data_IF_928291992352
#
_entry.id   IF_928291992352
#
_cell.length_a   1.000
_cell.length_b   1.000
_cell.length_c   1.000
_cell.angle_alpha   90.00
_cell.angle_beta   90.00
_cell.angle_gamma   90.00
#
_symmetry.space_group_name_H-M   'P 1'
#
loop_
_entity.id
_entity.type
_entity.pdbx_description
1 polymer ?
#
# COMPACT_ATOMS: atom_id res chain seq x y z
N UNK A 1 2.44 -30.47 27.67
CA UNK A 1 3.99 -30.30 27.42
C UNK A 1 3.71 -29.27 26.26
N UNK A 2 4.15 -28.23 26.75
CA UNK A 2 4.53 -27.10 26.21
C UNK A 2 5.61 -27.48 25.05
N UNK A 3 5.01 -27.77 23.62
CA UNK A 3 5.92 -27.14 22.66
C UNK A 3 6.60 -25.43 22.36
N UNK A 4 7.40 -25.61 23.37
CA UNK A 4 8.26 -23.99 22.77
C UNK A 4 8.62 -24.25 21.47
N UNK A 5 8.23 -23.32 20.74
CA UNK A 5 8.91 -23.23 19.10
C UNK A 5 10.26 -22.24 19.51
N UNK A 6 11.25 -22.92 18.84
CA UNK A 6 12.71 -22.14 18.86
C UNK A 6 12.93 -21.09 18.03
N UNK A 7 13.64 -20.51 18.83
CA UNK A 7 13.55 -18.75 18.57
C UNK A 7 14.29 -18.58 17.06
N UNK A 8 14.58 -19.49 16.54
CA UNK A 8 15.37 -19.39 15.37
C UNK A 8 14.35 -19.60 14.04
N UNK A 9 13.27 -19.56 14.56
CA UNK A 9 11.72 -19.82 13.49
C UNK A 9 10.46 -18.94 13.14
N UNK A 10 10.98 -17.78 13.57
CA UNK A 10 10.73 -16.46 13.29
C UNK A 10 11.97 -16.02 11.79
N UNK A 11 12.00 -16.77 12.15
CA UNK A 11 12.85 -15.99 10.65
C UNK A 11 12.27 -15.49 9.63
N UNK A 12 13.00 -14.90 8.28
CA UNK A 12 12.71 -14.07 6.59
C UNK A 12 11.25 -15.65 6.26
N UNK A 13 10.72 -16.11 6.75
CA UNK A 13 9.62 -17.49 6.57
C UNK A 13 8.56 -17.25 6.58
N UNK A 14 7.78 -16.36 7.35
CA UNK A 14 6.18 -15.79 7.13
C UNK A 14 5.95 -14.82 6.89
N UNK A 15 4.49 -14.16 6.43
CA UNK A 15 4.07 -13.57 6.58
C UNK A 15 2.03 -13.76 6.22
N UNK A 16 1.50 -12.94 7.36
CA UNK A 16 0.02 -13.14 7.72
C UNK A 16 -0.83 -11.56 6.64
N UNK A 17 -1.03 -12.46 4.96
CA UNK A 17 -2.33 -11.52 4.39
C UNK A 17 -3.23 -11.26 5.45
N UNK A 18 -3.70 -10.03 5.66
CA UNK A 18 -5.61 -9.65 6.33
C UNK A 18 -5.97 -9.11 5.01
N UNK A 19 -7.25 -9.55 4.78
CA UNK A 19 -8.17 -9.45 3.53
C UNK A 19 -9.57 -8.17 4.83
N UNK A 20 -9.12 -6.57 4.86
CA UNK A 20 -10.27 -6.53 5.70
C UNK A 20 -11.23 -5.55 4.64
N UNK A 21 -12.29 -5.23 5.20
CA UNK A 21 -13.70 -4.69 4.46
C UNK A 21 -13.06 -3.40 4.48
N UNK A 22 -13.69 -2.30 3.37
CA UNK A 22 -13.37 -1.30 3.04
C UNK A 22 -13.93 -0.25 4.64
N UNK A 23 -12.59 0.87 4.50
CA UNK A 23 -13.07 1.46 6.00
C UNK A 23 -12.75 2.53 5.60
N UNK A 24 -13.02 3.72 6.71
CA UNK A 24 -12.21 5.08 6.83
C UNK A 24 -10.89 4.72 7.31
N UNK A 25 -9.67 5.30 6.48
CA UNK A 25 -8.55 6.19 7.21
C UNK A 25 -8.12 5.63 7.98
N UNK A 26 -8.74 6.77 9.04
CA UNK A 26 -7.92 7.05 10.33
C UNK A 26 -8.08 5.59 11.58
N UNK A 27 -9.18 4.57 11.24
CA UNK A 27 -9.19 3.29 11.85
C UNK A 27 -8.09 2.34 10.99
N UNK A 28 -7.71 2.39 10.05
CA UNK A 28 -6.54 1.02 9.73
C UNK A 28 -5.20 2.27 10.51
N UNK A 29 -5.24 3.32 10.37
CA UNK A 29 -3.81 4.18 10.43
C UNK A 29 -3.20 4.11 12.22
N UNK A 30 -4.40 4.21 13.04
CA UNK A 30 -4.75 3.78 14.45
C UNK A 30 -4.18 2.86 14.64
N UNK A 31 -4.80 1.82 13.48
CA UNK A 31 -4.22 -0.22 13.74
C UNK A 31 -2.75 -0.40 13.30
N UNK A 32 -2.60 0.77 12.23
CA UNK A 32 -1.10 0.24 11.83
C UNK A 32 0.13 0.73 13.08
N UNK A 33 -0.50 2.35 13.78
CA UNK A 33 0.55 2.76 14.61
C UNK A 33 0.71 1.80 15.63
N UNK A 34 -0.59 1.13 16.34
CA UNK A 34 -0.94 0.16 17.44
C UNK A 34 0.13 -1.06 16.80
N UNK A 35 -0.40 -1.35 15.95
CA UNK A 35 0.70 -2.44 15.82
C UNK A 35 1.65 -2.87 15.41
N UNK A 36 2.64 -1.82 15.22
CA UNK A 36 3.96 -1.37 15.15
C UNK A 36 4.66 -0.96 16.13
N UNK A 37 3.68 -0.05 17.26
CA UNK A 37 4.35 -0.18 18.40
C UNK A 37 4.51 -1.17 19.71
N UNK A 38 3.39 -2.20 19.41
CA UNK A 38 3.37 -3.36 20.14
C UNK A 38 4.07 -4.85 19.50
N UNK A 39 4.41 -4.80 18.45
CA UNK A 39 5.00 -5.72 17.97
C UNK A 39 6.77 -5.92 18.84
N UNK A 40 6.63 -7.48 19.10
CA UNK A 40 8.21 -8.07 19.39
C UNK A 40 8.99 -8.35 18.32
N UNK A 41 10.08 -8.95 18.70
CA UNK A 41 10.95 -10.26 17.79
C UNK A 41 9.89 -11.60 17.19
N UNK A 42 8.88 -11.72 17.87
CA UNK A 42 7.85 -12.87 17.65
C UNK A 42 6.89 -12.61 16.68
N UNK A 43 6.68 -11.25 16.78
CA UNK A 43 5.34 -10.57 16.32
C UNK A 43 5.88 -11.38 14.56
N UNK A 44 4.91 -11.92 13.55
CA UNK A 44 4.84 -12.04 12.37
C UNK A 44 4.71 -10.64 11.21
N UNK A 45 5.47 -10.41 10.24
CA UNK A 45 5.20 -9.97 9.28
C UNK A 45 3.62 -10.00 9.08
N UNK A 46 3.00 -8.38 8.68
CA UNK A 46 1.76 -8.72 7.69
C UNK A 46 1.50 -7.64 6.75
N UNK A 47 0.49 -8.19 5.70
CA UNK A 47 0.15 -7.39 4.96
C UNK A 47 -1.03 -7.64 5.02
N UNK A 48 -2.05 -5.83 5.10
CA UNK A 48 -3.14 -5.77 5.09
C UNK A 48 -3.79 -5.15 3.86
N UNK A 49 -4.41 -5.69 3.11
CA UNK A 49 -5.11 -5.47 1.81
C UNK A 49 -6.85 -4.81 2.46
N UNK A 50 -6.89 -3.87 1.14
CA UNK A 50 -8.19 -3.16 1.66
C UNK A 50 -8.62 -1.98 0.77
N UNK A 51 -9.62 -1.56 0.53
CA UNK A 51 -10.19 -0.22 0.16
C UNK A 51 -10.44 1.00 1.29
N UNK A 52 -10.38 2.14 0.92
CA UNK A 52 -10.98 3.35 1.67
C UNK A 52 -11.74 3.87 0.90
N UNK A 53 -12.72 4.44 2.62
CA UNK A 53 -14.08 5.41 1.99
C UNK A 53 -13.36 6.87 1.05
N UNK A 54 -13.60 7.84 0.82
CA UNK A 54 -13.37 8.33 0.16
C UNK A 54 -12.57 9.91 1.28
N UNK A 55 -11.27 9.87 0.98
CA UNK A 55 -10.70 10.53 1.44
C UNK A 55 -9.26 11.09 1.07
N UNK A 56 -8.84 12.33 1.37
CA UNK A 56 -7.68 12.86 1.12
C UNK A 56 -6.52 12.86 2.10
N UNK A 57 -5.18 12.66 1.93
CA UNK A 57 -4.12 12.11 2.91
C UNK A 57 -3.28 12.95 2.60
N UNK A 58 -2.85 13.64 3.48
CA UNK A 58 -1.69 14.48 3.49
C UNK A 58 -0.35 13.68 4.08
N UNK A 59 0.87 13.82 3.20
CA UNK A 59 2.00 13.19 4.25
C UNK A 59 2.64 14.52 4.53
N UNK A 60 3.97 13.83 5.44
CA UNK A 60 4.89 14.52 6.33
C UNK A 60 5.66 15.57 5.52
N UNK A 61 5.47 15.38 3.89
CA UNK A 61 6.59 16.20 3.00
C UNK A 61 4.96 17.39 2.25
N UNK A 62 3.93 17.26 3.45
CA UNK A 62 2.72 18.04 2.41
C UNK A 62 2.79 19.31 2.35
N UNK A 63 2.26 20.35 1.45
CA UNK A 63 2.15 21.67 1.80
C UNK A 63 0.78 21.72 1.84
N UNK A 64 0.20 23.16 1.83
CA UNK A 64 -1.11 23.43 1.89
C UNK A 64 -1.49 23.75 0.04
N UNK A 65 -0.40 24.29 -0.44
CA UNK A 65 -0.48 24.93 -1.95
C UNK A 65 -0.77 23.62 -2.74
N UNK A 66 -0.55 22.55 -2.38
CA UNK A 66 -0.82 21.19 -3.28
C UNK A 66 -2.44 21.11 -2.97
N UNK A 67 -3.17 21.62 -2.54
CA UNK A 67 -4.52 21.50 -2.20
C UNK A 67 -5.35 22.62 -2.65
N UNK A 68 -5.99 22.03 -3.91
CA UNK A 68 -6.57 22.77 -4.46
C UNK A 68 -7.81 23.30 -4.08
N UNK A 69 -8.99 22.05 -4.03
CA UNK A 69 -10.27 22.44 -3.69
C UNK A 69 -10.87 20.63 -2.92
N UNK A 70 -10.80 20.88 -2.12
CA UNK A 70 -11.11 19.49 -0.67
C UNK A 70 -12.87 19.13 -1.39
N UNK A 71 -13.83 20.14 -1.23
CA UNK A 71 -15.31 19.70 -1.59
C UNK A 71 -15.35 19.45 -0.21
N UNK A 72 -16.12 18.41 -0.11
CA UNK A 72 -17.17 17.84 0.70
C UNK A 72 -16.14 16.07 1.05
N UNK A 73 -14.74 16.16 0.73
CA UNK A 73 -14.41 14.69 0.86
C UNK A 73 -13.39 15.02 2.21
N UNK A 74 -12.90 14.41 2.86
CA UNK A 74 -12.34 15.14 4.34
C UNK A 74 -10.89 14.63 3.86
N UNK A 75 -9.99 15.62 4.94
CA UNK A 75 -8.49 15.31 4.81
C UNK A 75 -7.89 14.82 5.91
N UNK A 76 -6.73 14.16 5.91
CA UNK A 76 -6.24 14.03 6.96
C UNK A 76 -5.01 13.83 7.51
N UNK A 77 -4.24 14.88 8.62
CA UNK A 77 -3.01 14.75 7.71
C UNK A 77 -2.44 13.47 8.84
N UNK A 78 -1.75 12.41 7.56
CA UNK A 78 -1.04 11.50 8.23
C UNK A 78 0.92 11.51 8.22
N UNK A 79 1.23 10.21 8.98
CA UNK A 79 2.67 10.65 8.94
C UNK A 79 3.34 9.57 8.42
N UNK A 80 2.77 9.33 6.74
CA UNK A 80 3.38 8.57 6.06
C UNK A 80 4.38 9.66 4.92
N UNK A 81 4.90 8.87 4.57
CA UNK A 81 6.20 10.02 3.47
C UNK A 81 5.23 10.30 2.30
N UNK A 82 5.67 11.39 1.83
CA UNK A 82 5.19 12.14 0.59
C UNK A 82 3.87 13.49 0.94
N UNK A 83 3.70 13.54 -0.20
CA UNK A 83 2.81 14.80 -0.33
C UNK A 83 1.55 14.44 -0.04
N UNK A 84 -0.17 15.20 -0.69
CA UNK A 84 -1.08 15.02 -0.43
C UNK A 84 -1.36 14.35 -2.10
N UNK A 85 -2.69 13.28 -1.37
CA UNK A 85 -2.73 12.37 -2.42
C UNK A 85 -4.49 12.08 -2.23
N UNK A 86 -5.68 10.99 -2.54
CA UNK A 86 -6.47 10.73 -2.55
C UNK A 86 -6.53 9.20 -2.48
N UNK A 87 -7.46 9.02 -1.95
CA UNK A 87 -8.01 7.10 -1.65
C UNK A 87 -9.68 6.96 -1.60
N UNK A 88 -9.88 5.96 -2.41
CA UNK A 88 -11.26 6.17 -2.34
C UNK A 88 -11.44 4.79 -2.95
N UNK A 89 -13.33 4.09 -3.12
CA UNK A 89 -13.52 2.75 -3.73
C UNK A 89 -12.96 2.45 -5.04
N UNK A 90 -12.52 1.60 -5.16
CA UNK A 90 -11.93 0.93 -6.47
C UNK A 90 -10.42 1.05 -6.27
N UNK A 91 -9.88 1.74 -5.74
CA UNK A 91 -8.40 2.28 -5.42
C UNK A 91 -8.08 0.42 -4.23
N UNK A 92 -7.06 -0.38 -4.67
CA UNK A 92 -6.70 -1.24 -3.84
C UNK A 92 -5.32 -0.64 -3.06
N UNK A 93 -5.76 -0.94 -1.59
CA UNK A 93 -4.54 -0.42 -0.56
C UNK A 93 -3.91 -1.70 -0.31
N UNK A 94 -2.67 -1.25 0.08
CA UNK A 94 -1.86 -2.64 0.66
C UNK A 94 -1.15 -1.97 1.66
N UNK A 95 -0.95 -2.32 2.74
CA UNK A 95 -0.26 -1.63 4.01
C UNK A 95 0.66 -3.05 4.42
N UNK A 96 2.00 -2.51 4.67
CA UNK A 96 3.07 -3.44 4.77
C UNK A 96 3.83 -3.15 6.20
N UNK A 97 3.12 -3.91 7.27
CA UNK A 97 3.93 -4.02 8.32
C UNK A 97 5.00 -5.12 8.65
N UNK A 98 6.01 -4.84 8.18
CA UNK A 98 7.74 -5.26 8.20
C UNK A 98 8.43 -5.30 8.74
N UNK A 99 9.42 -6.32 9.51
CA UNK A 99 10.72 -6.18 10.17
C UNK A 99 11.16 -5.87 9.62
N UNK A 100 11.87 -4.98 9.14
CA UNK A 100 13.03 -4.62 7.86
C UNK A 100 14.21 -5.05 8.42
N UNK A 101 14.39 -5.02 9.77
CA UNK A 101 15.70 -5.75 10.41
C UNK A 101 15.77 -7.22 10.26
N UNK A 102 14.44 -7.81 10.14
CA UNK A 102 14.55 -8.83 10.02
C UNK A 102 14.64 -9.53 8.12
N UNK A 103 14.25 -8.72 7.84
CA UNK A 103 14.20 -9.15 5.78
C UNK A 103 15.23 -8.57 5.29
N UNK A 104 16.51 -7.92 6.47
CA UNK A 104 17.59 -7.07 5.96
C UNK A 104 16.87 -6.14 4.98
N UNK A 105 16.63 -5.46 4.47
CA UNK A 105 16.49 -4.56 3.66
C UNK A 105 16.30 -2.96 4.56
N UNK A 106 16.81 -2.46 3.60
CA UNK A 106 17.03 -0.53 3.35
C UNK A 106 15.19 0.12 3.23
N UNK A 107 15.09 0.79 3.17
CA UNK A 107 13.71 1.62 3.07
C UNK A 107 13.59 1.57 1.47
N UNK A 108 14.86 2.30 0.82
CA UNK A 108 14.99 2.14 -0.90
C UNK A 108 14.74 0.74 -1.19
N UNK A 109 15.40 -0.25 -0.94
CA UNK A 109 15.46 -1.61 -1.25
C UNK A 109 13.41 -1.96 -1.03
N UNK A 110 13.14 -1.51 -0.17
CA UNK A 110 11.68 -2.29 0.35
C UNK A 110 10.89 -1.24 -1.07
N UNK A 111 11.15 0.04 -1.49
CA UNK A 111 11.12 0.39 -2.48
C UNK A 111 10.51 -0.17 -3.74
N UNK A 112 11.51 -0.21 -3.84
CA UNK A 112 12.22 -0.94 -5.36
C UNK A 112 11.15 -2.76 -5.29
N UNK A 113 11.24 -3.18 -4.31
CA UNK A 113 10.20 -4.21 -4.26
C UNK A 113 8.96 -4.09 -4.27
N UNK A 114 8.36 -2.94 -3.71
CA UNK A 114 6.92 -2.51 -4.22
C UNK A 114 6.65 -1.91 -5.71
N UNK A 115 7.78 -1.49 -6.15
CA UNK A 115 7.86 -1.14 -7.63
C UNK A 115 7.75 -2.41 -8.66
N UNK A 116 8.76 -2.75 -7.84
CA UNK A 116 8.97 -4.12 -9.29
C UNK A 116 7.90 -5.84 -9.16
N UNK A 117 6.89 -5.03 -7.57
CA UNK A 117 5.79 -6.30 -7.40
C UNK A 117 4.50 -5.86 -8.81
N UNK A 118 4.37 -4.17 -8.34
CA UNK A 118 3.15 -3.76 -8.94
C UNK A 118 3.26 -3.86 -10.36
N UNK A 119 4.44 -3.58 -10.99
CA UNK A 119 5.43 -3.62 -12.72
C UNK A 119 4.87 -5.37 -12.79
N UNK A 120 5.29 -6.17 -12.10
CA UNK A 120 5.03 -7.43 -12.41
C UNK A 120 3.54 -8.06 -12.08
N UNK A 121 2.97 -7.35 -12.14
CA UNK A 121 1.16 -7.61 -11.73
C UNK A 121 0.36 -7.45 -12.77
N UNK A 122 0.77 -5.57 -13.30
CA UNK A 122 0.61 -4.83 -14.11
C UNK A 122 1.04 -5.60 -15.10
N UNK A 123 1.80 -6.09 -15.52
CA UNK A 123 2.54 -6.90 -16.69
C UNK A 123 1.55 -8.39 -17.15
N UNK A 124 1.35 -9.00 -16.13
CA UNK A 124 0.25 -9.91 -16.43
C UNK A 124 -1.02 -9.44 -16.60
N UNK A 125 -1.77 -8.35 -16.61
CA UNK A 125 -2.58 -7.73 -17.56
C UNK A 125 -2.22 -6.95 -18.63
N UNK A 126 -1.53 -7.31 -19.16
CA UNK A 126 -0.61 -6.58 -20.59
C UNK A 126 -0.75 -5.05 -20.48
N UNK A 127 -0.40 -4.32 -19.30
CA UNK A 127 -0.12 -2.87 -19.21
C UNK A 127 1.46 -3.02 -18.53
N UNK A 128 1.75 -2.30 -19.96
CA UNK A 128 3.75 -2.23 -19.56
C UNK A 128 3.63 -0.48 -18.88
N UNK A 129 4.19 -0.67 -17.46
CA UNK A 129 4.69 0.42 -16.47
C UNK A 129 5.97 0.20 -16.55
N UNK A 130 6.29 1.21 -15.66
CA UNK A 130 7.88 1.64 -15.25
C UNK A 130 7.66 2.34 -13.83
N UNK A 131 8.74 2.23 -12.96
CA UNK A 131 9.32 3.44 -11.62
C UNK A 131 10.04 4.39 -12.37
N UNK A 132 9.75 5.62 -11.65
CA UNK A 132 10.67 6.66 -11.49
C UNK A 132 11.71 7.05 -10.29
N UNK A 133 12.64 6.82 -10.40
CA UNK A 133 13.99 6.94 -9.33
C UNK A 133 13.62 8.74 -8.52
N UNK A 134 13.06 9.37 -9.69
CA UNK A 134 13.14 10.62 -8.96
C UNK A 134 11.65 10.75 -8.26
N UNK A 135 10.82 10.20 -8.65
CA UNK A 135 9.07 10.44 -8.37
C UNK A 135 8.79 8.91 -7.59
N UNK A 136 8.92 8.86 -6.59
CA UNK A 136 8.46 7.17 -6.06
C UNK A 136 7.04 7.02 -6.87
N UNK A 137 6.52 5.90 -7.19
CA UNK A 137 5.37 5.48 -7.66
C UNK A 137 5.36 4.69 -9.18
N UNK A 138 4.85 4.01 -9.47
CA UNK A 138 4.50 3.50 -11.00
C UNK A 138 3.63 4.07 -12.06
N UNK A 139 3.89 3.93 -13.21
CA UNK A 139 3.72 5.09 -14.09
C UNK A 139 3.44 4.02 -15.84
N UNK A 140 2.12 4.53 -16.30
CA UNK A 140 2.11 4.08 -17.32
C UNK A 140 1.90 5.04 -18.30
N UNK A 141 2.93 5.39 -19.51
CA UNK A 141 3.08 6.38 -20.67
C UNK A 141 3.21 7.79 -19.57
N UNK A 142 4.07 7.96 -18.45
CA UNK A 142 4.01 9.06 -17.93
C UNK A 142 2.50 9.55 -16.60
N UNK A 143 1.58 9.22 -16.87
CA UNK A 143 0.83 9.04 -15.74
C UNK A 143 0.88 8.06 -14.90
N UNK A 144 0.74 8.71 -13.58
CA UNK A 144 0.88 7.64 -12.51
C UNK A 144 -0.44 6.76 -12.20
N UNK A 145 0.23 5.30 -11.96
CA UNK A 145 -1.49 4.02 -11.81
C UNK A 145 -1.79 3.97 -10.60
N UNK A 146 0.09 3.78 -9.55
CA UNK A 146 0.18 3.37 -8.36
C UNK A 146 1.06 4.32 -7.37
N UNK A 147 0.61 4.89 -6.36
CA UNK A 147 1.35 5.64 -5.64
C UNK A 147 2.22 4.56 -4.50
N UNK A 148 3.37 5.35 -4.09
CA UNK A 148 3.73 4.51 -2.67
C UNK A 148 3.97 5.55 -1.12
N UNK A 149 3.33 5.43 0.18
CA UNK A 149 3.98 6.19 0.69
C UNK A 149 4.18 5.40 1.80
N UNK A 150 5.70 5.29 2.59
CA UNK A 150 6.23 4.69 3.99
C UNK A 150 6.60 5.45 5.27
N UNK A 151 6.16 4.83 6.17
CA UNK A 151 6.78 5.08 7.57
C UNK A 151 7.49 4.34 7.65
N UNK A 152 8.60 4.38 8.74
CA UNK A 152 9.83 3.26 9.40
C UNK A 152 9.69 3.94 10.95
N UNK A 153 9.49 3.22 11.98
CA UNK A 153 9.44 3.03 12.96
C UNK A 153 9.80 2.06 13.87
N UNK A 154 11.46 2.19 14.72
CA UNK A 154 11.69 0.85 15.22
C UNK A 154 12.50 0.00 14.82
N UNK A 155 12.77 0.62 13.17
CA UNK A 155 12.90 -0.57 12.28
C UNK A 155 12.21 -1.38 11.55
N UNK A 156 10.65 -0.76 11.51
CA UNK A 156 9.28 -1.75 10.92
C UNK A 156 8.72 -0.57 10.25
N UNK A 157 8.68 -0.93 9.21
CA UNK A 157 7.45 -0.63 8.03
C UNK A 157 6.13 -0.22 8.51
N UNK A 158 5.21 0.60 7.90
CA UNK A 158 4.17 0.57 8.08
C UNK A 158 3.23 1.57 6.93
N UNK A 159 2.18 1.96 6.61
CA UNK A 159 1.86 2.32 5.26
C UNK A 159 2.37 1.48 4.02
N UNK A 160 2.07 1.78 3.28
CA UNK A 160 2.25 1.30 1.82
C UNK A 160 1.87 1.49 0.18
N UNK A 161 0.95 1.15 -0.33
CA UNK A 161 0.83 1.42 -1.66
C UNK A 161 -0.35 1.13 -1.87
N UNK A 162 -0.53 2.40 -3.03
CA UNK A 162 -2.22 2.46 -3.44
C UNK A 162 -2.14 2.53 -5.11
N UNK A 163 -3.02 1.31 -5.79
CA UNK A 163 -3.02 0.80 -7.02
C UNK A 163 -4.59 1.48 -7.45
N UNK A 164 -4.39 2.26 -8.67
CA UNK A 164 -5.59 2.46 -9.13
C UNK A 164 -6.38 1.36 -10.42
N UNK A 165 -7.42 0.50 -9.85
CA UNK A 165 -7.72 -0.09 -10.27
C UNK A 165 -9.18 0.28 -11.30
N UNK A 166 -10.38 0.20 -10.54
CA UNK A 166 -11.86 1.12 -11.23
C UNK A 166 -12.30 1.73 -10.30
N UNK A 167 -12.17 3.53 -10.12
CA UNK A 167 -12.25 4.38 -9.20
C UNK A 167 -12.61 5.45 -9.85
N UNK A 168 -12.93 6.31 -9.13
CA UNK A 168 -13.64 8.14 -9.70
C UNK A 168 -11.69 8.61 -8.99
N UNK A 169 -11.93 8.78 -10.33
CA UNK A 169 -10.29 9.78 -10.32
C UNK A 169 -10.74 11.11 -10.25
N UNK A 170 -11.70 11.96 -11.07
CA UNK A 170 -11.98 13.50 -10.81
C UNK A 170 -11.18 13.90 -9.44
N UNK A 171 -11.15 12.97 -8.12
CA UNK A 171 -10.93 14.05 -6.74
C UNK A 171 -9.15 14.63 -6.97
N UNK A 172 -8.65 13.56 -7.79
CA UNK A 172 -7.39 13.66 -7.97
C UNK A 172 -6.97 14.95 -8.84
N UNK A 173 -8.00 15.80 -9.49
CA UNK A 173 -8.13 17.29 -10.26
C UNK A 173 -8.15 17.81 -9.28
N UNK A 174 -8.56 17.77 -7.82
CA UNK A 174 -8.59 18.93 -7.11
C UNK A 174 -7.23 19.23 -6.16
N UNK A 175 -6.62 18.29 -6.29
CA UNK A 175 -5.05 18.51 -5.87
C UNK A 175 -3.97 18.19 -6.91
N UNK A 176 -2.71 18.56 -6.33
CA UNK A 176 -0.82 18.50 -7.26
C UNK A 176 -0.60 16.95 -6.46
N UNK A 177 -1.08 15.78 -7.58
CA UNK A 177 -1.05 14.33 -6.58
C UNK A 177 0.58 14.54 -6.10
N UNK A 178 1.26 14.50 -5.37
CA UNK A 178 2.52 13.92 -4.87
C UNK A 178 3.37 15.07 -5.23
N UNK A 179 2.25 16.57 -4.37
CA UNK A 179 3.09 17.70 -5.24
C UNK A 179 3.71 18.02 -6.60
N UNK A 180 3.18 17.13 -7.51
CA UNK A 180 3.47 17.74 -9.16
C UNK A 180 2.12 18.22 -9.81
N UNK A 181 2.11 19.70 -9.80
CA UNK A 181 1.18 19.90 -11.03
C UNK A 181 1.42 19.63 -12.32
N UNK A 182 -0.35 19.10 -12.61
CA UNK A 182 -0.19 18.43 -13.88
C UNK A 182 -0.14 17.04 -13.81
N UNK A 183 0.09 16.42 -12.61
CA UNK A 183 0.47 14.65 -13.41
C UNK A 183 -1.03 14.23 -12.85
N UNK A 184 -0.89 13.79 -14.36
CA UNK A 184 -2.09 12.48 -15.06
C UNK A 184 -2.09 11.33 -13.59
N UNK A 185 -3.38 11.23 -13.95
CA UNK A 185 -3.76 9.80 -12.66
C UNK A 185 -4.37 8.55 -13.91
N UNK A 186 -3.85 7.91 -13.80
CA UNK A 186 -4.69 6.46 -14.48
C UNK A 186 -5.14 5.22 -13.95
N UNK A 187 -5.64 4.30 -13.92
CA UNK A 187 -6.40 3.00 -13.51
C UNK A 187 -6.42 1.87 -14.62
N UNK A 188 -6.02 0.87 -14.15
CA UNK A 188 -6.13 -0.38 -14.84
C UNK A 188 -7.45 -0.11 -15.76
N UNK A 189 -8.56 -0.35 -15.37
CA UNK A 189 -9.57 -0.30 -16.41
C UNK A 189 -9.70 0.55 -17.25
N UNK A 190 -8.77 1.65 -17.56
CA UNK A 190 -8.52 2.35 -19.12
C UNK A 190 -7.50 1.55 -20.34
N UNK A 191 -7.35 0.43 -19.89
CA UNK A 191 -6.10 -0.13 -20.35
C UNK A 191 -6.93 -1.27 -21.59
N UNK A 192 -6.28 -1.91 -22.56
CA UNK A 192 -6.86 -2.86 -22.86
C UNK A 192 -8.05 -4.38 -23.01
N UNK A 193 -8.99 -3.27 -23.15
CA UNK A 193 -10.02 -3.66 -22.22
C UNK A 193 -10.72 -4.37 -21.23
N UNK A 194 -10.06 -3.65 -20.33
CA UNK A 194 -9.89 -4.30 -18.76
C UNK A 194 -11.47 -4.06 -17.97
N UNK A 195 -12.02 -2.97 -18.44
CA UNK A 195 -13.22 -2.32 -17.75
C UNK A 195 -14.35 -3.98 -17.84
N UNK A 196 -14.28 -4.54 -18.89
CA UNK A 196 -15.25 -5.50 -18.20
C UNK A 196 -14.76 -6.97 -17.94
N UNK A 197 -13.53 -6.83 -17.51
CA UNK A 197 -13.19 -8.23 -17.35
C UNK A 197 -12.49 -8.24 -16.07
N UNK A 198 -11.90 -7.47 -15.51
CA UNK A 198 -11.26 -7.26 -14.10
C UNK A 198 -12.11 -7.17 -13.20
N UNK A 199 -11.61 -8.06 -11.91
CA UNK A 199 -11.81 -8.58 -10.87
C UNK A 199 -10.82 -7.90 -9.39
N UNK A 200 -11.37 -7.07 -8.97
CA UNK A 200 -11.16 -6.05 -8.01
C UNK A 200 -10.09 -7.26 -7.21
N UNK A 201 -11.05 -8.00 -6.84
CA UNK A 201 -10.41 -9.34 -5.83
C UNK A 201 -9.13 -10.56 -6.57
N UNK A 202 -9.39 -10.54 -7.90
CA UNK A 202 -8.32 -11.19 -8.25
C UNK A 202 -6.64 -10.13 -8.83
N UNK A 203 -7.41 -9.40 -8.48
CA UNK A 203 -5.92 -8.29 -8.89
C UNK A 203 -5.40 -7.79 -7.39
N UNK A 204 -6.55 -7.95 -6.48
CA UNK A 204 -5.82 -7.90 -5.36
C UNK A 204 -4.96 -9.04 -4.83
N UNK A 205 -5.30 -10.48 -4.60
CA UNK A 205 -4.71 -11.96 -4.57
C UNK A 205 -3.62 -11.70 -5.14
N UNK A 206 -3.70 -11.26 -7.17
CA UNK A 206 -2.28 -11.70 -7.54
C UNK A 206 -1.32 -10.32 -7.11
N UNK A 207 -1.95 -9.04 -6.63
CA UNK A 207 -0.75 -8.22 -6.36
C UNK A 207 0.07 -8.93 -4.80
N UNK A 208 -0.46 -9.46 -3.81
CA UNK A 208 -0.11 -10.11 -3.19
C UNK A 208 1.02 -10.60 -3.23
N UNK A 209 0.72 -11.64 -4.53
CA UNK A 209 1.40 -13.04 -4.65
C UNK A 209 2.66 -12.29 -4.78
N UNK A 210 2.51 -11.47 -6.23
CA UNK A 210 3.91 -10.56 -6.70
C UNK A 210 4.69 -10.08 -5.39
N UNK A 211 4.22 -9.28 -4.47
CA UNK A 211 4.67 -8.94 -2.79
C UNK A 211 5.31 -9.64 -1.81
N UNK A 212 4.69 -11.14 -1.99
CA UNK A 212 5.20 -12.44 -1.36
C UNK A 212 6.65 -12.94 -2.18
N UNK A 213 6.73 -12.62 -3.34
CA UNK A 213 7.49 -13.40 -3.63
C UNK A 213 8.73 -12.39 -4.15
N UNK A 214 8.43 -10.81 -4.50
CA UNK A 214 9.57 -9.75 -4.46
C UNK A 214 9.87 -9.85 -2.50
N UNK A 215 9.42 -10.08 -1.80
CA UNK A 215 9.72 -9.68 0.01
C UNK A 215 10.15 -11.29 -0.01
N UNK A 216 10.65 -12.25 -0.76
CA UNK A 216 10.75 -13.79 -0.29
C UNK A 216 10.14 -14.27 0.88
N UNK A 217 9.43 -14.41 1.10
CA UNK A 217 8.20 -15.22 2.12
C UNK A 217 8.03 -16.32 1.55
N UNK A 218 8.45 -17.49 2.41
CA UNK A 218 8.40 -18.82 2.21
C UNK A 218 7.08 -19.39 2.28
N UNK A 219 6.30 -18.47 3.69
CA UNK A 219 5.02 -19.17 3.93
C UNK A 219 4.05 -17.90 4.20
N UNK A 220 2.66 -18.12 3.79
CA UNK A 220 1.44 -17.47 3.98
C UNK A 220 0.47 -17.72 4.47
N UNK A 221 0.16 -16.89 5.17
CA UNK A 221 -1.34 -17.27 6.17
C UNK A 221 -2.17 -15.88 5.69
N UNK A 222 -3.53 -16.68 5.25
CA UNK A 222 -5.08 -15.38 5.26
C UNK A 222 -5.64 -15.51 6.12
N UNK A 223 -5.89 -14.28 6.27
CA UNK A 223 -7.00 -14.00 7.30
C UNK A 223 -7.99 -12.99 6.99
N UNK A 224 -9.52 -12.99 6.90
CA UNK A 224 -10.51 -11.79 6.95
C UNK A 224 -10.81 -11.21 8.41
N UNK A 225 -10.00 -11.32 9.89
CA UNK A 225 -10.25 -11.00 10.93
C UNK A 225 -9.34 -9.51 10.56
N UNK A 226 -10.20 -8.15 11.22
CA UNK A 226 -9.28 -7.21 11.61
C UNK A 226 -8.30 -7.44 12.91
N UNK A 227 -7.22 -6.52 12.60
CA UNK A 227 -6.26 -6.83 14.05
C UNK A 227 -6.79 -5.93 14.72
N UNK A 228 -6.84 -6.74 15.94
CA UNK A 228 -7.35 -5.94 17.64
C UNK A 228 -5.92 -5.92 18.60
N UNK A 229 -6.33 -4.95 19.46
CA UNK A 229 -5.27 -5.10 20.45
C UNK A 229 -5.11 -5.55 21.40
N UNK A 230 -4.78 -6.46 21.91
CA UNK A 230 -4.55 -7.43 22.58
C UNK A 230 -3.82 -6.12 24.07
N UNK A 231 -4.54 -5.82 25.00
CA UNK A 231 -4.44 -5.90 26.15
C UNK A 231 -4.25 -6.24 27.28
#
# INVERSE_FOLDING_TARGET
MSSSLSPHLVSKQGVLIRLLAPQAYELSWQAMQDFTNQRDATTLDEIWVLQHLPVFTQGQAGKTEHILDLGTIPLVQSDRGGQVTYHGPGQLMIYLMLDLKRLNFGIRELVSHMEQALIDCLHHYGIVANADPKAPGVYVHGSKIASLGLRVRKGCSFHGLALNIDMDLSPFERINPCGYPGLDMVQMIDFNGLADTIEFDQVARDMCQNLVKQLQYQHVDNTQQPWVQHH
#
